data_IF_343725519395
#
_entry.id   IF_343725519395
#
_cell.length_a   1.000
_cell.length_b   1.000
_cell.length_c   1.000
_cell.angle_alpha   90.00
_cell.angle_beta   90.00
_cell.angle_gamma   90.00
#
_symmetry.space_group_name_H-M   'P 1'
#
loop_
_entity.id
_entity.type
_entity.pdbx_description
1 polymer ?
#
# COMPACT_ATOMS: atom_id res chain seq x y z
N UNK A 1 -19.58 20.50 7.60
CA UNK A 1 -19.62 19.31 8.17
C UNK A 1 -19.27 17.85 8.36
N UNK A 2 -19.20 17.66 7.15
CA UNK A 2 -18.68 16.09 6.72
C UNK A 2 -17.51 15.60 6.86
N UNK A 3 -16.47 16.48 6.21
CA UNK A 3 -15.11 16.36 6.69
C UNK A 3 -14.65 15.93 7.59
N UNK A 4 -15.26 16.83 9.00
CA UNK A 4 -14.85 15.97 10.27
C UNK A 4 -14.86 14.38 10.65
N UNK A 5 -16.38 13.90 10.29
CA UNK A 5 -16.71 13.01 10.36
C UNK A 5 -15.63 11.72 10.00
N UNK A 6 -15.69 11.69 8.48
CA UNK A 6 -14.83 10.66 8.38
C UNK A 6 -13.16 10.81 8.73
N UNK A 7 -12.60 11.98 9.29
CA UNK A 7 -11.33 11.50 10.70
C UNK A 7 -11.50 11.07 11.24
N UNK A 8 -12.94 10.96 12.10
CA UNK A 8 -13.05 10.72 13.51
C UNK A 8 -13.32 8.59 13.00
N UNK A 9 -13.29 8.37 12.12
CA UNK A 9 -13.85 7.04 11.04
C UNK A 9 -12.92 5.74 11.13
N UNK A 10 -11.63 6.69 10.94
CA UNK A 10 -10.24 5.78 10.70
C UNK A 10 -9.53 5.69 11.58
N UNK A 11 -9.31 5.99 12.65
CA UNK A 11 -8.91 5.12 14.40
C UNK A 11 -8.81 3.71 14.02
N UNK A 12 -7.54 2.87 13.64
CA UNK A 12 -7.13 2.08 14.10
C UNK A 12 -6.78 1.49 15.59
N UNK A 13 -7.88 0.89 16.67
CA UNK A 13 -7.24 0.66 17.78
C UNK A 13 -5.99 -0.71 17.90
N UNK A 14 -5.09 -0.28 18.94
CA UNK A 14 -4.09 -1.20 18.99
C UNK A 14 -4.82 -2.80 18.89
N UNK A 15 -5.61 -3.41 19.57
CA UNK A 15 -5.95 -4.84 18.94
C UNK A 15 -6.18 -5.21 17.56
N UNK A 16 -6.71 -3.80 16.86
CA UNK A 16 -7.34 -4.04 15.69
C UNK A 16 -5.99 -4.10 14.43
N UNK A 17 -4.80 -2.83 14.97
CA UNK A 17 -3.40 -3.02 14.50
C UNK A 17 -2.79 -4.34 14.50
N UNK A 18 -2.77 -4.90 15.71
CA UNK A 18 -1.46 -6.62 15.88
C UNK A 18 -2.91 -7.83 15.55
N UNK A 19 -4.20 -7.30 14.95
CA UNK A 19 -4.94 -8.18 13.63
C UNK A 19 -4.14 -8.22 12.74
N UNK A 20 -4.70 -6.95 12.51
CA UNK A 20 -4.32 -6.90 10.91
C UNK A 20 -2.71 -6.68 10.25
N UNK A 21 -1.90 -6.94 11.45
CA UNK A 21 -0.36 -7.27 11.37
C UNK A 21 -0.08 -8.77 11.05
N UNK A 22 -0.86 -9.68 11.35
CA UNK A 22 -0.85 -10.85 11.35
C UNK A 22 -1.45 -11.10 10.21
N UNK A 23 -1.83 -10.70 8.81
CA UNK A 23 -2.74 -11.42 7.95
C UNK A 23 -1.44 -11.09 6.86
N UNK A 24 -1.61 -11.78 5.79
CA UNK A 24 -0.32 -11.86 5.10
C UNK A 24 -1.11 -12.94 3.80
N UNK A 25 -0.49 -12.71 2.51
CA UNK A 25 -1.04 -13.45 1.43
C UNK A 25 -0.56 -14.93 1.63
N UNK A 26 -0.41 -15.57 2.57
CA UNK A 26 0.07 -17.09 3.20
C UNK A 26 -1.47 -17.82 3.44
N UNK A 27 -2.57 -16.74 3.99
CA UNK A 27 -3.88 -16.80 4.19
C UNK A 27 -4.76 -16.95 3.33
N UNK A 28 -4.16 -16.43 2.12
CA UNK A 28 -5.02 -16.81 0.68
C UNK A 28 -5.60 -17.88 0.59
N UNK A 29 -6.53 -18.34 0.21
CA UNK A 29 -7.45 -20.05 0.30
C UNK A 29 -7.74 -20.47 1.56
N UNK A 30 -7.03 -20.16 2.87
CA UNK A 30 -7.89 -20.73 4.04
C UNK A 30 -8.57 -19.77 4.77
N UNK A 31 -8.28 -18.48 4.83
CA UNK A 31 -9.23 -17.31 4.96
C UNK A 31 -10.20 -16.88 4.46
N UNK A 32 -11.40 -17.22 4.65
CA UNK A 32 -12.26 -16.80 3.19
C UNK A 32 -12.68 -16.01 3.62
N UNK A 33 -12.53 -14.39 3.66
CA UNK A 33 -12.82 -13.10 4.25
C UNK A 33 -14.27 -12.73 3.51
N UNK A 34 -14.35 -13.07 2.35
CA UNK A 34 -16.26 -12.99 1.72
C UNK A 34 -17.21 -13.82 2.36
N UNK A 35 -16.94 -14.92 3.08
CA UNK A 35 -17.83 -15.63 3.96
C UNK A 35 -17.92 -15.00 4.88
N UNK A 36 -19.80 -15.51 5.24
CA UNK A 36 -20.65 -14.41 6.80
C UNK A 36 -19.70 -15.00 7.60
N UNK A 37 -19.28 -15.72 8.34
CA UNK A 37 -18.03 -16.19 9.65
C UNK A 37 -17.09 -15.08 9.73
N UNK A 38 -16.51 -14.54 8.82
CA UNK A 38 -15.51 -13.24 8.74
C UNK A 38 -16.16 -11.93 8.08
N UNK A 39 -17.27 -11.63 8.21
CA UNK A 39 -17.92 -10.50 8.14
C UNK A 39 -17.06 -9.59 9.17
N UNK A 40 -16.99 -9.73 10.50
CA UNK A 40 -16.05 -8.70 11.40
C UNK A 40 -14.48 -8.39 11.17
N UNK A 41 -13.95 -9.38 10.40
CA UNK A 41 -12.70 -9.13 9.71
C UNK A 41 -12.26 -8.90 8.48
N UNK A 42 -13.24 -8.85 7.68
CA UNK A 42 -13.69 -8.34 6.56
C UNK A 42 -14.03 -6.94 6.96
N UNK A 43 -15.08 -6.43 7.35
CA UNK A 43 -14.94 -5.01 7.61
C UNK A 43 -13.64 -4.23 8.70
N UNK A 44 -12.86 -4.85 9.04
CA UNK A 44 -11.71 -4.33 9.58
C UNK A 44 -10.34 -4.21 8.26
N UNK A 45 -10.43 -5.51 7.93
CA UNK A 45 -9.62 -5.19 6.26
C UNK A 45 -9.77 -4.06 5.80
N UNK A 46 -11.44 -4.03 5.57
CA UNK A 46 -11.29 -2.90 4.29
C UNK A 46 -11.39 -1.38 5.18
N UNK A 47 -11.57 -1.50 6.26
CA UNK A 47 -11.23 0.13 7.17
C UNK A 47 -9.70 -0.12 7.08
N UNK A 48 -8.79 -1.23 6.83
CA UNK A 48 -7.29 -0.62 6.89
C UNK A 48 -7.34 -0.10 5.73
N UNK A 49 -7.85 -0.99 4.39
CA UNK A 49 -7.47 -0.37 3.00
C UNK A 49 -7.67 0.88 3.12
N UNK A 50 -8.71 1.30 3.38
CA UNK A 50 -9.31 3.27 3.19
C UNK A 50 -8.01 3.94 4.24
N UNK A 51 -7.51 3.32 5.03
CA UNK A 51 -6.59 4.20 6.28
C UNK A 51 -5.38 4.20 4.93
N UNK A 52 -4.70 2.82 4.48
CA UNK A 52 -3.10 2.98 3.67
C UNK A 52 -3.63 3.64 2.57
N UNK A 53 -4.92 3.57 1.56
CA UNK A 53 -5.15 4.46 0.79
C UNK A 53 -5.27 5.94 0.99
N UNK A 54 -5.78 6.39 2.04
CA UNK A 54 -6.06 8.00 2.02
C UNK A 54 -4.63 7.75 2.77
N UNK A 55 -3.79 7.55 3.55
CA UNK A 55 -2.23 7.61 3.84
C UNK A 55 -1.13 8.06 3.10
N UNK A 56 -1.66 6.56 1.28
CA UNK A 56 -0.95 6.92 0.37
C UNK A 56 -1.26 8.03 -0.52
N UNK A 57 -2.38 8.82 -0.59
CA UNK A 57 -2.61 9.73 -1.62
C UNK A 57 -2.30 11.33 -1.07
N UNK A 58 -1.92 11.37 0.34
CA UNK A 58 -1.80 12.12 1.13
C UNK A 58 -0.13 12.24 1.14
N UNK A 59 0.48 11.51 0.81
CA UNK A 59 1.47 11.27 1.02
C UNK A 59 2.37 11.47 -0.44
N UNK A 60 1.56 11.15 -1.48
CA UNK A 60 1.72 11.63 -3.16
C UNK A 60 1.37 13.25 -2.54
N UNK A 61 0.38 13.94 -2.51
CA UNK A 61 0.16 15.24 -2.79
C UNK A 61 1.34 16.02 -1.99
N UNK A 62 1.48 15.38 -0.83
CA UNK A 62 2.94 16.43 -0.33
C UNK A 62 4.33 16.59 -1.42
N UNK A 63 4.69 14.95 -1.73
CA UNK A 63 5.80 15.19 -2.86
C UNK A 63 5.62 16.15 -4.15
N UNK A 64 4.15 16.38 -4.69
CA UNK A 64 3.91 16.94 -5.88
C UNK A 64 3.77 18.59 -5.60
N UNK A 65 3.17 18.56 -4.48
CA UNK A 65 3.90 19.74 -3.73
C UNK A 65 5.33 20.40 -3.54
N UNK A 66 6.07 19.39 -3.14
CA UNK A 66 7.14 19.61 -2.93
C UNK A 66 8.30 19.56 -4.57
N UNK A 67 7.58 18.93 -5.06
CA UNK A 67 8.26 19.20 -6.48
C UNK A 67 8.44 20.08 -7.64
N UNK A 68 6.84 20.66 -7.10
CA UNK A 68 5.79 22.12 -7.92
C UNK A 68 6.64 23.16 -7.38
N UNK A 69 7.08 23.40 -5.81
CA UNK A 69 8.09 24.28 -5.29
C UNK A 69 9.89 23.79 -5.93
N UNK A 70 10.16 23.03 -6.05
CA UNK A 70 11.12 22.92 -6.41
C UNK A 70 11.85 23.89 -7.95
N UNK A 71 10.04 23.20 -8.70
CA UNK A 71 10.35 23.69 -10.30
C UNK A 71 10.14 24.83 -10.50
N UNK A 72 9.55 25.52 -9.48
CA UNK A 72 9.14 27.03 -9.55
C UNK A 72 10.29 27.59 -8.56
N UNK A 73 11.48 27.41 -8.40
CA UNK A 73 12.64 27.88 -7.94
C UNK A 73 13.78 27.40 -8.82
N UNK A 74 13.62 26.41 -9.78
CA UNK A 74 14.87 26.76 -10.79
C UNK A 74 15.54 27.40 -11.47
N UNK A 75 14.93 28.42 -11.76
CA UNK A 75 14.94 29.33 -12.72
C UNK A 75 16.75 30.41 -12.46
N UNK A 76 17.12 29.96 -11.11
CA UNK A 76 18.32 30.37 -10.49
C UNK A 76 19.72 29.47 -10.49
N UNK A 77 20.38 29.96 -11.30
CA UNK A 77 21.11 29.20 -11.84
C UNK A 77 22.49 28.75 -11.02
N UNK A 78 22.22 29.11 -9.65
CA UNK A 78 22.79 29.30 -8.63
C UNK A 78 22.62 27.84 -7.77
N UNK A 79 21.80 27.32 -7.69
CA UNK A 79 21.22 26.53 -6.90
C UNK A 79 21.68 24.82 -7.25
N UNK A 80 22.47 24.53 -8.04
CA UNK A 80 22.25 23.28 -8.41
C UNK A 80 23.17 22.24 -7.75
N UNK A 81 23.81 23.08 -6.45
CA UNK A 81 24.96 22.12 -5.72
C UNK A 81 24.64 21.73 -4.44
N UNK A 82 23.23 21.84 -3.97
CA UNK A 82 23.10 21.19 -3.15
C UNK A 82 21.20 20.88 -2.90
N UNK A 83 21.24 20.22 -3.81
CA UNK A 83 19.80 19.22 -3.99
C UNK A 83 19.83 17.71 -3.92
N UNK A 84 21.48 17.38 -3.85
CA UNK A 84 21.23 16.21 -4.17
C UNK A 84 21.23 15.01 -3.01
N UNK A 85 20.90 15.84 -1.69
CA UNK A 85 21.43 15.55 -0.53
C UNK A 85 19.85 15.19 0.13
N UNK A 86 18.89 15.99 -0.51
CA UNK A 86 17.17 16.34 0.01
C UNK A 86 16.53 15.56 -0.56
N UNK A 87 16.34 15.19 -1.73
CA UNK A 87 15.89 13.94 -3.03
C UNK A 87 15.58 13.02 -1.85
N UNK A 88 15.43 12.56 -0.50
CA UNK A 88 15.09 11.10 -0.04
C UNK A 88 13.74 11.87 0.22
N UNK A 89 12.91 12.10 -0.67
CA UNK A 89 11.49 12.41 -1.10
C UNK A 89 10.53 11.42 -0.12
N UNK A 90 9.62 11.87 0.64
CA UNK A 90 8.84 10.84 1.63
C UNK A 90 8.54 9.82 1.42
N UNK A 91 9.01 9.07 2.40
CA UNK A 91 9.78 7.63 1.96
C UNK A 91 8.23 7.05 2.79
N UNK A 92 7.37 6.80 1.88
CA UNK A 92 6.70 6.14 1.98
C UNK A 92 7.25 4.50 2.01
N UNK A 93 6.96 3.77 3.47
CA UNK A 93 7.56 2.55 3.98
C UNK A 93 7.62 1.55 2.48
N UNK A 94 8.00 0.99 1.47
CA UNK A 94 7.66 0.18 0.31
C UNK A 94 7.00 -1.21 1.27
N UNK A 95 6.64 -1.58 2.81
CA UNK A 95 6.25 -2.63 3.26
C UNK A 95 4.55 -2.31 3.73
N UNK A 96 4.10 -0.89 3.28
CA UNK A 96 3.03 -0.11 3.12
C UNK A 96 2.30 -1.43 1.75
N UNK A 97 3.06 -1.09 0.82
CA UNK A 97 2.24 -1.26 -0.39
C UNK A 97 2.08 -2.61 -0.33
N UNK A 98 2.88 -3.74 -0.13
CA UNK A 98 3.08 -4.78 0.46
C UNK A 98 1.68 -5.30 1.03
N UNK A 99 1.55 -4.86 2.69
CA UNK A 99 0.76 -4.92 3.39
C UNK A 99 -0.57 -4.44 2.26
N UNK A 100 -0.95 -3.49 1.97
CA UNK A 100 -2.23 -3.18 1.12
C UNK A 100 -2.44 -4.35 -0.06
N UNK A 101 -1.46 -4.96 -0.99
CA UNK A 101 -1.33 -5.96 -1.52
C UNK A 101 -1.70 -7.44 -1.32
N UNK A 102 -1.43 -7.21 0.50
CA UNK A 102 -2.07 -8.90 0.79
C UNK A 102 -3.55 -8.55 1.29
N UNK A 103 -3.82 -7.19 1.66
CA UNK A 103 -5.36 -6.86 1.99
C UNK A 103 -5.98 -6.99 0.82
N UNK A 104 -6.04 -6.58 -0.34
CA UNK A 104 -6.59 -6.64 -1.54
C UNK A 104 -6.91 -8.20 -2.00
N UNK A 105 -5.69 -8.66 -2.09
CA UNK A 105 -5.94 -10.69 -2.36
C UNK A 105 -6.58 -10.63 -1.32
N UNK A 106 -6.71 -10.79 0.10
CA UNK A 106 -7.57 -11.51 0.99
C UNK A 106 -9.19 -11.31 0.76
N UNK A 107 -9.09 -10.44 -0.06
CA UNK A 107 -10.64 -9.79 -0.45
C UNK A 107 -11.05 -10.27 -1.74
N UNK A 108 -9.85 -10.57 -2.69
CA UNK A 108 -9.59 -11.55 -3.23
C UNK A 108 -9.99 -10.15 -4.77
N UNK A 109 -9.45 -9.01 -4.70
CA UNK A 109 -9.54 -7.97 -5.85
C UNK A 109 -8.19 -8.13 -6.26
N UNK A 110 -8.13 -9.06 -7.57
CA UNK A 110 -6.73 -9.38 -8.21
C UNK A 110 -6.00 -8.05 -8.82
N UNK A 111 -6.94 -7.19 -9.27
CA UNK A 111 -6.23 -5.89 -9.99
C UNK A 111 -5.76 -4.99 -9.00
N UNK A 112 -6.19 -4.68 -8.14
CA UNK A 112 -5.92 -3.98 -6.62
C UNK A 112 -4.57 -4.37 -6.30
N UNK A 113 -4.85 -5.65 -6.13
CA UNK A 113 -3.36 -6.23 -5.07
C UNK A 113 -1.97 -6.38 -5.97
N UNK A 114 -2.37 -6.68 -7.27
CA UNK A 114 -1.12 -6.75 -8.23
C UNK A 114 -0.43 -5.03 -8.75
N UNK A 115 -1.69 -3.95 -8.59
CA UNK A 115 -1.21 -2.56 -8.73
C UNK A 115 -0.24 -2.41 -7.29
N UNK A 116 -0.71 -2.51 -6.35
CA UNK A 116 -0.28 -2.72 -5.22
C UNK A 116 1.73 -2.98 -4.82
N UNK A 117 1.39 -4.76 -5.38
CA UNK A 117 2.61 -4.91 -5.32
C UNK A 117 3.58 -4.72 -6.22
N UNK A 118 3.04 -4.30 -7.86
CA UNK A 118 3.32 -3.87 -8.91
C UNK A 118 4.65 -2.23 -8.30
N UNK A 119 3.49 -1.66 -7.42
CA UNK A 119 4.37 -0.29 -6.86
C UNK A 119 5.55 -0.94 -5.43
N UNK A 120 5.31 -1.78 -4.95
CA UNK A 120 6.48 -2.41 -3.76
C UNK A 120 7.67 -2.96 -4.66
N UNK A 121 7.29 -3.69 -6.12
CA UNK A 121 8.37 -4.36 -6.55
C UNK A 121 9.25 -3.20 -6.98
N UNK A 122 8.73 -1.73 -7.36
CA UNK A 122 9.29 -0.89 -8.25
C UNK A 122 10.49 -0.55 -7.31
N UNK A 123 10.13 -0.33 -5.84
CA UNK A 123 10.63 0.63 -4.57
C UNK A 123 11.77 -0.06 -3.67
N UNK A 124 11.28 -1.09 -3.61
CA UNK A 124 12.21 -2.58 -3.25
C UNK A 124 12.94 -2.98 -3.96
N UNK A 125 14.39 -2.73 -4.02
CA UNK A 125 15.65 -3.67 -4.41
C UNK A 125 15.76 -5.41 -3.87
N UNK A 126 15.61 -5.03 -2.67
CA UNK A 126 15.06 -6.59 -1.99
C UNK A 126 14.18 -6.96 -2.03
N UNK A 127 13.40 -7.19 -2.94
CA UNK A 127 11.84 -7.63 -3.14
C UNK A 127 11.40 -9.36 -2.98
N UNK A 128 12.66 -9.48 -3.58
CA UNK A 128 12.87 -11.36 -3.60
C UNK A 128 13.13 -11.93 -1.99
N UNK A 129 13.99 -11.39 -1.02
CA UNK A 129 13.21 -12.05 0.28
C UNK A 129 12.55 -11.76 1.01
N UNK A 130 11.23 -11.68 0.47
CA UNK A 130 10.03 -11.40 1.52
C UNK A 130 9.57 -12.35 0.61
N UNK A 131 9.25 -13.68 1.10
CA UNK A 131 8.30 -14.67 0.91
C UNK A 131 6.95 -14.59 0.66
N UNK A 132 6.23 -13.85 1.62
CA UNK A 132 4.85 -13.48 1.38
C UNK A 132 4.43 -12.45 0.09
N UNK A 133 5.05 -11.91 -0.29
CA UNK A 133 5.12 -10.92 -1.40
C UNK A 133 5.25 -11.47 -2.48
N UNK A 134 6.14 -12.33 -2.52
CA UNK A 134 6.25 -13.30 -3.71
C UNK A 134 5.00 -14.45 -3.87
N UNK A 135 4.74 -14.85 -3.18
CA UNK A 135 3.45 -15.86 -2.83
C UNK A 135 2.24 -14.93 -3.32
N UNK A 136 2.05 -13.90 -2.99
CA UNK A 136 1.13 -13.46 -3.17
C UNK A 136 1.09 -12.66 -4.85
N UNK A 137 2.12 -12.74 -5.03
CA UNK A 137 2.27 -11.84 -6.72
C UNK A 137 2.04 -13.01 -7.72
N UNK A 138 2.68 -14.43 -6.90
CA UNK A 138 2.36 -15.47 -8.00
C UNK A 138 0.98 -15.37 -7.71
N UNK A 139 0.60 -15.44 -7.03
CA UNK A 139 -1.42 -15.69 -7.08
C UNK A 139 -2.30 -14.91 -7.98
N UNK A 140 -1.32 -13.74 -8.17
CA UNK A 140 -2.12 -12.63 -8.78
C UNK A 140 -1.64 -12.96 -10.52
N UNK A 141 -0.29 -13.43 -10.67
CA UNK A 141 -0.10 -13.75 -12.41
C UNK A 141 -0.85 -14.94 -12.66
N UNK A 142 -0.99 -16.09 -11.82
CA UNK A 142 -1.84 -16.83 -11.96
C UNK A 142 -2.96 -16.50 -12.60
N UNK A 143 -3.90 -16.46 -11.45
CA UNK A 143 -5.24 -16.03 -11.73
C UNK A 143 -5.08 -15.11 -13.07
N UNK A 144 -4.40 -13.81 -13.69
CA UNK A 144 -4.55 -13.52 -14.91
C UNK A 144 -4.01 -14.41 -15.91
N UNK A 145 -3.72 -15.82 -15.63
CA UNK A 145 -2.84 -16.81 -16.88
C UNK A 145 -1.97 -15.77 -17.68
N UNK A 146 -0.92 -15.34 -16.53
CA UNK A 146 0.39 -14.37 -17.40
C UNK A 146 1.35 -15.74 -17.36
N UNK A 147 1.04 -16.82 -17.09
CA UNK A 147 1.31 -17.87 -17.46
C UNK A 147 0.15 -19.35 -17.61
N UNK A 148 0.09 -19.31 -18.88
CA UNK A 148 -0.53 -20.63 -19.65
C UNK A 148 0.58 -21.62 -19.65
N UNK A 149 0.35 -23.06 -18.47
CA UNK A 149 0.88 -24.42 -18.36
C UNK A 149 0.26 -24.71 -19.65
#
# INVERSE_FOLDING_TARGET
MKMAQELNEINLTHQELQILSELDSRQFGLLKLNQPEHAKKKALVVKAIKYLEKMLIQAQAEQTKKRKRKADCLDDENYKDKFDDEDKGISIDPKTYCKLGHFHLLLEDYSKAMSAYQKFFKLKADYWKDPCFLFGQGLCYYHFNAYQW
#
